data_IF_858318188235
#
_entry.id   IF_858318188235
#
_cell.length_a   1.000
_cell.length_b   1.000
_cell.length_c   1.000
_cell.angle_alpha   90.00
_cell.angle_beta   90.00
_cell.angle_gamma   90.00
#
_symmetry.space_group_name_H-M   'P 1'
#
loop_
_entity.id
_entity.type
_entity.pdbx_description
1 polymer ?
#
# COMPACT_ATOMS: atom_id res chain seq x y z
N UNK A 1 4.95 4.36 11.36
CA UNK A 1 5.82 3.51 12.25
C UNK A 1 5.20 2.69 13.49
N UNK A 2 4.44 3.27 14.87
CA UNK A 2 4.72 2.55 15.39
C UNK A 2 3.20 1.07 15.50
N UNK A 3 2.83 1.21 14.63
CA UNK A 3 1.52 0.41 14.38
C UNK A 3 2.48 -0.90 13.42
N UNK A 4 3.23 -0.84 12.42
CA UNK A 4 4.14 -1.24 11.88
C UNK A 4 5.20 -2.32 12.74
N UNK A 5 5.43 -1.99 13.22
CA UNK A 5 6.49 -2.42 14.32
C UNK A 5 5.98 -3.54 15.06
N UNK A 6 5.10 -3.40 15.97
CA UNK A 6 4.11 -4.23 16.61
C UNK A 6 3.58 -5.22 15.88
N UNK A 7 2.95 -4.92 14.67
CA UNK A 7 2.39 -6.04 13.85
C UNK A 7 3.12 -7.11 12.93
N UNK A 8 4.77 -6.35 12.82
CA UNK A 8 6.08 -7.32 12.58
C UNK A 8 6.64 -8.42 13.31
N UNK A 9 6.33 -7.48 14.84
CA UNK A 9 6.83 -8.42 15.89
C UNK A 9 5.91 -10.07 15.87
N UNK A 10 4.92 -10.39 15.27
CA UNK A 10 3.60 -11.27 15.54
C UNK A 10 3.83 -11.82 14.38
N UNK A 11 3.38 -11.02 13.46
CA UNK A 11 3.07 -11.57 12.05
C UNK A 11 4.31 -11.71 10.94
N UNK A 12 5.38 -11.35 11.11
CA UNK A 12 6.56 -11.67 10.04
C UNK A 12 6.23 -10.69 9.07
N UNK A 13 5.36 -9.57 9.09
CA UNK A 13 5.36 -8.21 7.89
C UNK A 13 6.04 -7.71 7.18
N UNK A 14 7.29 -7.37 8.16
CA UNK A 14 8.54 -6.88 7.77
C UNK A 14 9.46 -8.09 7.07
N UNK A 15 9.21 -9.11 7.79
CA UNK A 15 10.39 -10.78 6.95
C UNK A 15 9.64 -10.69 6.01
N UNK A 16 8.04 -9.92 5.26
CA UNK A 16 7.10 -10.70 4.15
C UNK A 16 6.83 -11.81 4.19
N UNK A 17 6.86 -12.99 5.47
CA UNK A 17 6.25 -13.85 5.32
C UNK A 17 4.55 -14.04 6.06
N UNK A 18 4.12 -12.97 5.79
CA UNK A 18 2.44 -13.27 6.32
C UNK A 18 1.51 -13.88 5.41
N UNK A 19 0.59 -14.55 5.71
CA UNK A 19 0.05 -15.21 4.94
C UNK A 19 -1.39 -13.87 4.27
N UNK A 20 -1.46 -13.74 2.97
CA UNK A 20 -2.03 -13.16 2.58
C UNK A 20 -3.59 -13.80 2.37
N UNK A 21 -4.71 -13.36 2.34
CA UNK A 21 -5.86 -13.81 1.79
C UNK A 21 -6.69 -12.92 1.31
N UNK A 22 -7.29 -13.41 -0.35
CA UNK A 22 -7.63 -12.90 -1.48
C UNK A 22 -6.59 -11.48 -2.02
N UNK A 23 -5.07 -11.79 -1.94
CA UNK A 23 -4.41 -10.82 -1.79
C UNK A 23 -4.18 -10.05 -3.32
N UNK A 24 -3.29 -10.01 -3.69
CA UNK A 24 -2.69 -8.98 -4.61
C UNK A 24 -2.49 -9.72 -5.84
N UNK A 25 -2.26 -9.76 -6.71
CA UNK A 25 -1.70 -9.79 -8.12
C UNK A 25 -0.28 -9.36 -8.29
N UNK A 26 1.03 -10.46 -7.97
CA UNK A 26 2.19 -10.03 -8.40
C UNK A 26 2.42 -10.48 -9.94
N UNK A 27 2.55 -9.38 -10.92
CA UNK A 27 2.67 -9.78 -12.29
C UNK A 27 4.24 -9.44 -12.68
N UNK A 28 4.56 -10.42 -13.91
CA UNK A 28 5.91 -9.71 -14.63
C UNK A 28 5.67 -9.36 -15.69
N UNK A 29 6.09 -8.27 -15.77
CA UNK A 29 5.91 -7.38 -17.36
C UNK A 29 7.25 -7.04 -17.76
N UNK A 30 7.44 -6.46 -18.66
CA UNK A 30 8.40 -5.95 -19.44
C UNK A 30 8.56 -4.35 -18.79
N UNK A 31 9.55 -3.86 -18.71
CA UNK A 31 9.59 -2.50 -17.80
C UNK A 31 9.16 -1.37 -18.49
N UNK A 32 9.02 -1.48 -19.99
CA UNK A 32 8.47 -0.45 -20.95
C UNK A 32 6.73 -0.22 -20.47
N UNK A 33 6.26 -1.78 -20.42
CA UNK A 33 4.72 -1.50 -20.10
C UNK A 33 4.13 -1.85 -18.66
N UNK A 34 5.36 -1.85 -17.71
CA UNK A 34 5.10 -2.02 -16.13
C UNK A 34 4.12 -0.35 -15.74
N UNK A 35 4.78 0.57 -16.09
CA UNK A 35 3.84 2.20 -15.38
C UNK A 35 2.50 2.91 -16.52
N UNK A 36 2.87 1.79 -17.77
CA UNK A 36 1.64 1.85 -18.60
C UNK A 36 0.36 0.93 -17.94
N UNK A 37 0.79 0.06 -17.81
CA UNK A 37 -0.24 -0.90 -16.80
C UNK A 37 -0.39 -0.30 -15.48
N UNK A 38 0.29 0.20 -14.77
CA UNK A 38 0.08 0.62 -13.68
C UNK A 38 -0.70 2.44 -13.48
N UNK A 39 -0.75 2.81 -14.81
CA UNK A 39 -1.39 3.85 -14.99
C UNK A 39 -3.11 3.28 -15.18
N UNK A 40 -2.89 2.49 -15.99
CA UNK A 40 -4.40 1.91 -16.74
C UNK A 40 -4.84 1.37 -15.09
N UNK A 41 -4.61 0.48 -14.70
CA UNK A 41 -5.73 -0.01 -13.42
C UNK A 41 -5.82 1.30 -12.75
N UNK A 42 -4.95 2.26 -12.48
CA UNK A 42 -5.58 3.70 -11.37
C UNK A 42 -6.40 4.02 -12.13
N UNK A 43 -6.47 4.14 -13.61
CA UNK A 43 -7.60 4.74 -14.42
C UNK A 43 -9.20 3.94 -14.50
N UNK A 44 -10.15 4.91 -13.94
CA UNK A 44 -11.26 4.62 -13.63
C UNK A 44 -11.99 4.18 -14.52
N UNK A 45 -11.20 4.05 -16.28
CA UNK A 45 -12.05 3.49 -17.20
C UNK A 45 -12.85 2.21 -16.72
N UNK A 46 -12.23 1.11 -16.07
CA UNK A 46 -12.33 -0.40 -15.95
C UNK A 46 -12.79 -0.62 -14.46
N UNK A 47 -13.33 0.80 -14.06
CA UNK A 47 -14.07 0.33 -12.64
C UNK A 47 -13.61 1.59 -11.54
N UNK A 48 -13.70 1.34 -10.07
CA UNK A 48 -12.66 1.74 -8.65
C UNK A 48 -11.37 2.41 -9.32
N UNK A 49 -10.78 2.79 -9.42
CA UNK A 49 -9.17 2.88 -9.99
C UNK A 49 -8.46 2.57 -9.05
N UNK A 50 -7.76 1.22 -8.90
CA UNK A 50 -6.81 0.82 -7.44
C UNK A 50 -5.78 0.94 -8.23
N UNK A 51 -4.31 1.57 -6.96
CA UNK A 51 -3.47 1.97 -7.36
C UNK A 51 -2.27 0.32 -7.29
N UNK A 52 -1.18 0.46 -8.25
CA UNK A 52 -1.01 -0.34 -8.31
C UNK A 52 0.71 -0.05 -8.22
N UNK A 53 1.91 -0.83 -7.69
CA UNK A 53 3.14 -0.64 -7.33
C UNK A 53 3.83 -1.68 -8.62
N UNK A 54 4.68 -0.86 -8.74
CA UNK A 54 6.25 -1.67 -9.06
C UNK A 54 7.31 -2.22 -7.95
N UNK A 55 7.01 -2.89 -7.47
CA UNK A 55 7.96 -3.70 -6.16
C UNK A 55 9.42 -4.25 -6.57
N UNK A 56 9.90 -4.63 -7.57
CA UNK A 56 11.13 -5.18 -7.58
C UNK A 56 11.57 -5.51 -9.04
N UNK A 57 12.51 -5.90 -9.50
CA UNK A 57 13.24 -6.20 -11.28
C UNK A 57 13.30 -7.76 -10.82
N UNK A 58 13.31 -8.08 -12.06
CA UNK A 58 13.60 -9.53 -12.15
C UNK A 58 14.99 -10.00 -12.83
N UNK A 59 15.90 -10.39 -12.75
CA UNK A 59 17.13 -10.21 -12.57
C UNK A 59 17.60 -12.02 -13.52
N UNK A 60 18.65 -12.22 -14.52
CA UNK A 60 19.22 -13.24 -14.41
C UNK A 60 19.72 -14.21 -13.83
N UNK A 61 19.29 -14.82 -13.27
CA UNK A 61 19.81 -15.93 -12.13
C UNK A 61 19.28 -17.27 -11.47
N UNK A 62 19.25 -17.70 -10.32
CA UNK A 62 19.36 -19.52 -10.06
C UNK A 62 17.60 -19.71 -9.71
N UNK A 63 16.59 -18.91 -10.24
CA UNK A 63 15.24 -18.73 -9.74
C UNK A 63 15.16 -18.46 -8.37
N UNK A 64 15.87 -17.63 -7.66
CA UNK A 64 15.49 -17.28 -6.54
C UNK A 64 15.17 -15.39 -5.99
N UNK A 65 14.16 -15.61 -5.54
CA UNK A 65 13.33 -14.41 -4.91
C UNK A 65 14.28 -13.89 -3.81
N UNK A 66 14.94 -12.95 -4.05
CA UNK A 66 16.26 -12.19 -3.03
C UNK A 66 15.08 -10.78 -2.97
N UNK A 67 15.08 -10.85 -1.03
CA UNK A 67 14.43 -9.30 -0.79
C UNK A 67 15.85 -8.58 -0.25
N UNK A 68 15.77 -7.28 -0.41
CA UNK A 68 17.05 -6.49 0.11
C UNK A 68 16.38 -6.27 1.62
N UNK A 69 18.11 -6.65 2.08
CA UNK A 69 17.56 -5.92 3.50
C UNK A 69 17.25 -4.95 4.31
N UNK A 70 17.10 -4.04 3.56
CA UNK A 70 16.01 -2.44 4.00
C UNK A 70 15.15 -2.15 3.15
N UNK A 71 14.20 -2.79 3.14
CA UNK A 71 13.09 -2.80 2.17
C UNK A 71 12.68 -1.45 2.32
N UNK A 72 12.31 -0.66 1.42
CA UNK A 72 11.55 0.66 1.32
C UNK A 72 10.18 0.09 1.48
N UNK A 73 9.44 0.63 2.71
CA UNK A 73 8.15 0.66 3.06
C UNK A 73 6.83 1.84 2.85
N UNK A 74 5.78 1.58 1.79
CA UNK A 74 4.93 2.03 1.22
C UNK A 74 4.02 2.20 2.32
N UNK A 75 3.43 3.18 2.96
CA UNK A 75 2.46 3.54 3.39
C UNK A 75 1.12 3.77 2.59
N UNK A 76 0.28 2.84 2.93
CA UNK A 76 -1.12 3.14 1.86
C UNK A 76 -2.29 3.49 2.68
N UNK A 77 -2.81 4.76 1.90
CA UNK A 77 -4.09 5.10 2.30
C UNK A 77 -5.24 4.10 2.28
N UNK A 78 -6.27 3.87 3.24
CA UNK A 78 -7.57 3.18 3.11
C UNK A 78 -8.15 3.86 1.33
N UNK A 79 -8.59 2.71 0.61
CA UNK A 79 -9.08 2.65 -0.20
C UNK A 79 -10.45 3.55 0.07
N UNK A 80 -10.45 5.03 -0.28
CA UNK A 80 -12.14 5.74 -0.35
C UNK A 80 -11.72 6.74 0.50
N UNK A 81 -10.57 7.56 0.78
CA UNK A 81 -10.13 8.06 1.87
C UNK A 81 -9.61 8.74 0.47
N UNK A 82 -10.19 10.33 0.19
CA UNK A 82 -10.04 11.51 -0.87
C UNK A 82 -9.19 12.30 0.09
N UNK A 83 -7.78 12.62 -0.82
CA UNK A 83 -6.80 13.57 -0.02
C UNK A 83 -7.41 15.24 1.00
N UNK A 84 -8.94 14.90 0.46
CA UNK A 84 -9.41 16.49 1.50
C UNK A 84 -9.89 16.42 2.42
N UNK A 85 -9.80 15.13 3.03
CA UNK A 85 -11.11 15.25 4.58
C UNK A 85 -9.98 15.44 5.60
N UNK A 86 -8.92 15.45 5.49
CA UNK A 86 -7.63 15.80 6.83
C UNK A 86 -8.14 16.95 6.79
N UNK A 87 -8.69 17.94 7.00
CA UNK A 87 -8.43 19.27 7.40
C UNK A 87 -8.50 19.32 9.24
N UNK A 88 -7.75 19.45 10.07
CA UNK A 88 -7.83 19.58 11.59
C UNK A 88 -8.76 20.35 11.46
N UNK A 89 -10.10 19.63 12.04
CA UNK A 89 -11.19 21.28 12.49
C UNK A 89 -10.90 21.60 13.79
N UNK A 90 -10.00 22.57 14.03
CA UNK A 90 -9.94 22.96 15.24
C UNK A 90 -10.65 24.45 15.93
N UNK A 91 -12.17 23.91 16.29
CA UNK A 91 -12.96 25.10 16.88
C UNK A 91 -13.30 24.37 18.26
N UNK A 92 -12.99 24.62 19.42
CA UNK A 92 -13.39 25.09 20.42
C UNK A 92 -14.37 25.65 20.65
N UNK A 93 -15.89 25.19 21.32
CA UNK A 93 -16.99 25.57 21.48
C UNK A 93 -17.47 25.05 22.88
N UNK A 94 -17.10 24.99 24.30
CA UNK A 94 -17.50 24.59 25.18
C UNK A 94 -19.17 25.58 25.43
N UNK A 95 -20.22 24.55 25.77
CA UNK A 95 -21.22 23.98 27.09
C UNK A 95 -22.38 23.34 26.34
N UNK A 96 -21.86 22.43 27.34
CA UNK A 96 -23.20 22.62 28.94
C UNK A 96 -24.35 23.54 28.65
N UNK A 97 -25.35 22.47 28.55
CA UNK A 97 -26.09 21.28 29.34
C UNK A 97 -27.55 21.26 29.37
N UNK A 98 -28.12 20.15 29.71
CA UNK A 98 -29.10 19.14 29.78
C UNK A 98 -30.65 20.26 29.63
N UNK A 99 -31.53 19.54 29.18
CA UNK A 99 -32.92 19.78 30.08
C UNK A 99 -33.94 21.19 29.35
#
# INVERSE_FOLDING_TARGET
>A
MAAISKASRWFGLLQRTFAETSGSLLICLPREQAARFCSEIKSSKYGEGYQAWIVGIVERGNQRVHIIDKPQVIEVLPCGVTAGALAPDNSNASSESNS
#
